data_IF_470536124356
#
_entry.id   IF_470536124356
#
_cell.length_a   1.000
_cell.length_b   1.000
_cell.length_c   1.000
_cell.angle_alpha   90.00
_cell.angle_beta   90.00
_cell.angle_gamma   90.00
#
_symmetry.space_group_name_H-M   'P 1'
#
loop_
_entity.id
_entity.type
_entity.pdbx_description
1 polymer ?
#
# COMPACT_ATOMS: atom_id res chain seq x y z
N UNK A 1 -38.81 28.33 10.85
CA UNK A 1 -38.08 28.83 9.24
C UNK A 1 -37.15 27.08 8.74
N UNK A 2 -37.88 26.34 7.69
CA UNK A 2 -37.38 24.97 6.64
C UNK A 2 -36.00 25.80 5.91
N UNK A 3 -34.66 25.05 6.72
CA UNK A 3 -34.02 25.17 5.70
C UNK A 3 -33.61 23.71 4.63
N UNK A 4 -34.36 23.90 3.35
CA UNK A 4 -34.56 22.69 2.12
C UNK A 4 -33.25 22.58 2.22
N UNK A 5 -32.77 21.24 2.58
CA UNK A 5 -30.75 20.93 1.74
C UNK A 5 -31.59 19.35 1.06
N UNK A 6 -31.58 20.16 0.12
CA UNK A 6 -31.70 19.40 -1.17
C UNK A 6 -30.35 19.48 -1.72
N UNK A 7 -30.03 18.05 -1.13
CA UNK A 7 -28.65 17.80 -1.62
C UNK A 7 -29.20 16.46 -2.26
N UNK A 8 -28.37 16.64 -3.77
CA UNK A 8 -28.38 15.47 -4.97
C UNK A 8 -28.01 14.05 -4.36
N UNK A 9 -29.24 13.22 -3.87
CA UNK A 9 -29.28 11.74 -3.41
C UNK A 9 -27.82 11.27 -4.32
N UNK A 10 -27.17 10.15 -3.81
CA UNK A 10 -25.63 9.89 -4.07
C UNK A 10 -25.98 8.91 -5.56
N UNK A 11 -27.32 8.39 -5.49
CA UNK A 11 -28.05 7.57 -6.86
C UNK A 11 -28.54 8.81 -8.21
N UNK A 12 -28.58 9.65 -7.73
CA UNK A 12 -29.09 10.89 -8.53
C UNK A 12 -28.01 11.41 -9.27
N UNK A 13 -26.81 11.59 -8.98
CA UNK A 13 -25.38 12.06 -10.03
C UNK A 13 -24.95 11.58 -10.73
N UNK A 14 -24.93 12.25 -11.82
CA UNK A 14 -24.13 11.66 -13.00
C UNK A 14 -22.54 11.55 -12.84
N UNK A 15 -22.69 10.48 -13.33
CA UNK A 15 -20.81 10.23 -13.55
C UNK A 15 -20.16 11.35 -14.48
N UNK A 16 -18.62 11.38 -13.90
CA UNK A 16 -17.65 12.37 -14.98
C UNK A 16 -17.73 11.33 -16.20
N UNK A 17 -17.55 11.67 -17.70
CA UNK A 17 -17.48 11.03 -18.71
C UNK A 17 -15.63 10.40 -18.49
N UNK A 18 -14.96 10.94 -18.08
CA UNK A 18 -13.93 9.99 -17.83
C UNK A 18 -13.82 8.95 -17.02
N UNK A 19 -13.78 7.88 -17.60
CA UNK A 19 -13.45 6.62 -17.33
C UNK A 19 -12.20 6.24 -16.17
N UNK A 20 -12.61 6.13 -14.87
CA UNK A 20 -11.34 5.51 -14.00
C UNK A 20 -11.61 4.49 -13.17
N UNK A 21 -12.71 3.59 -13.92
CA UNK A 21 -13.59 2.31 -12.96
C UNK A 21 -13.56 1.18 -13.72
N UNK A 22 -13.22 1.22 -15.07
CA UNK A 22 -13.44 -0.07 -15.65
C UNK A 22 -11.80 -0.95 -15.67
N UNK A 23 -11.63 -2.07 -15.86
CA UNK A 23 -10.48 -2.85 -16.20
C UNK A 23 -9.72 -2.51 -17.27
N UNK A 24 -10.74 -2.09 -18.72
CA UNK A 24 -10.00 -1.77 -19.35
C UNK A 24 -9.03 -0.36 -19.17
N UNK A 25 -9.21 0.51 -18.66
CA UNK A 25 -8.34 1.40 -18.05
C UNK A 25 -7.41 1.65 -17.18
N UNK A 26 -7.41 0.77 -16.20
CA UNK A 26 -6.41 -0.28 -15.48
C UNK A 26 -5.12 -0.47 -16.37
N UNK A 27 -5.89 -1.72 -16.48
CA UNK A 27 -4.52 -2.25 -18.07
C UNK A 27 -4.13 -1.57 -19.35
N UNK A 28 -4.37 -0.52 -19.42
CA UNK A 28 -3.45 0.87 -20.10
C UNK A 28 -2.19 1.41 -19.11
N UNK A 29 -1.15 1.55 -20.02
CA UNK A 29 0.14 2.37 -19.56
C UNK A 29 -0.40 3.33 -18.40
N UNK A 30 0.51 3.74 -17.80
CA UNK A 30 0.52 4.57 -16.52
C UNK A 30 0.65 6.20 -17.94
N UNK A 31 1.17 6.52 -18.82
CA UNK A 31 1.17 7.70 -19.26
C UNK A 31 -0.58 7.88 -20.11
N UNK A 32 -1.14 6.79 -20.45
CA UNK A 32 -2.33 6.79 -20.93
C UNK A 32 -3.18 7.12 -19.59
N UNK A 33 -3.30 6.21 -18.69
CA UNK A 33 -4.06 7.51 -17.76
C UNK A 33 -3.51 8.57 -17.43
N UNK A 34 -2.75 8.98 -17.02
CA UNK A 34 -2.24 10.51 -16.97
C UNK A 34 -2.53 11.29 -17.70
N UNK A 35 -3.24 11.15 -18.87
CA UNK A 35 -3.91 12.36 -19.70
C UNK A 35 -5.33 12.74 -19.34
N UNK A 36 -5.56 11.54 -18.75
CA UNK A 36 -7.37 11.30 -17.83
C UNK A 36 -6.94 11.81 -16.45
N UNK A 37 -5.71 11.72 -15.69
CA UNK A 37 -5.80 12.61 -14.57
C UNK A 37 -5.44 13.87 -14.50
N UNK A 38 -4.39 14.66 -15.83
CA UNK A 38 -4.37 15.74 -16.13
C UNK A 38 -5.27 16.62 -16.11
N UNK A 39 -6.01 15.49 -17.36
CA UNK A 39 -7.63 16.70 -17.41
C UNK A 39 -8.33 16.89 -16.35
N UNK A 40 -8.44 15.46 -15.52
CA UNK A 40 -9.58 15.66 -13.93
C UNK A 40 -8.64 16.76 -13.44
N UNK A 41 -7.45 16.68 -13.05
CA UNK A 41 -6.85 18.11 -11.97
C UNK A 41 -7.02 19.16 -12.89
N UNK A 42 -6.96 19.48 -13.94
CA UNK A 42 -7.27 20.90 -14.97
C UNK A 42 -8.72 21.26 -14.62
N UNK A 43 -9.82 20.00 -14.97
CA UNK A 43 -11.02 21.15 -15.29
C UNK A 43 -11.65 20.77 -13.69
N UNK A 44 -11.65 19.16 -13.49
CA UNK A 44 -12.43 18.71 -12.64
C UNK A 44 -11.92 17.84 -11.41
N UNK A 45 -10.77 18.22 -10.26
CA UNK A 45 -10.33 17.87 -9.67
C UNK A 45 -10.88 17.20 -8.42
N UNK A 46 -11.98 17.09 -8.26
CA UNK A 46 -12.72 16.71 -7.60
C UNK A 46 -14.14 16.08 -8.24
N UNK A 47 -14.20 14.58 -8.63
CA UNK A 47 -15.03 14.25 -9.66
C UNK A 47 -16.26 12.96 -9.25
N UNK A 48 -17.21 12.70 -9.98
CA UNK A 48 -17.65 11.48 -9.79
C UNK A 48 -17.70 10.44 -10.17
N UNK A 49 -17.81 9.14 -9.33
CA UNK A 49 -17.53 7.88 -10.61
C UNK A 49 -17.84 6.85 -10.29
N UNK A 50 -18.45 5.81 -11.31
CA UNK A 50 -18.96 4.45 -10.73
C UNK A 50 -18.01 3.58 -10.04
N UNK A 51 -18.41 2.52 -9.22
CA UNK A 51 -17.78 1.42 -8.49
C UNK A 51 -16.73 1.44 -9.59
N UNK A 52 -15.32 0.30 -8.92
CA UNK A 52 -14.88 -0.41 -9.57
C UNK A 52 -15.79 -1.25 -10.21
N UNK A 53 -15.50 -1.57 -11.89
CA UNK A 53 -16.10 -2.76 -12.58
C UNK A 53 -15.33 -4.13 -12.32
N UNK A 54 -15.87 -4.87 -12.31
CA UNK A 54 -15.89 -6.54 -12.01
C UNK A 54 -14.79 -6.56 -10.91
N UNK A 55 -15.02 -6.05 -10.05
CA UNK A 55 -15.05 -6.14 -8.40
C UNK A 55 -14.64 -7.27 -7.84
N UNK A 56 -13.49 -7.83 -7.41
CA UNK A 56 -13.69 -8.78 -6.17
C UNK A 56 -15.12 -9.52 -5.74
N UNK A 57 -15.77 -8.39 -4.89
CA UNK A 57 -16.52 -8.49 -4.58
C UNK A 57 -17.66 -7.24 -4.54
N UNK A 58 -18.37 -7.52 -5.88
CA UNK A 58 -19.44 -6.74 -6.36
C UNK A 58 -20.65 -6.33 -4.91
N UNK A 59 -20.45 -5.22 -4.34
CA UNK A 59 -21.92 -4.03 -3.74
C UNK A 59 -22.76 -3.63 -4.29
N UNK A 60 -23.94 -4.06 -4.51
CA UNK A 60 -24.78 -3.62 -5.56
C UNK A 60 -25.65 -2.06 -4.97
N UNK A 61 -25.15 -2.05 -3.62
CA UNK A 61 -25.71 -0.91 -3.30
C UNK A 61 -24.59 0.30 -2.96
N UNK A 62 -23.42 0.03 -3.38
CA UNK A 62 -22.03 1.16 -3.94
C UNK A 62 -22.85 2.12 -4.48
N UNK A 63 -22.20 3.46 -4.57
CA UNK A 63 -23.52 4.21 -5.76
C UNK A 63 -22.14 4.92 -6.67
N UNK A 64 -20.95 4.36 -5.94
CA UNK A 64 -19.72 5.00 -6.59
C UNK A 64 -18.76 5.78 -5.38
N UNK A 65 -17.64 6.48 -6.10
CA UNK A 65 -16.72 7.38 -5.45
C UNK A 65 -16.53 8.75 -5.79
N UNK A 66 -15.67 9.60 -5.29
CA UNK A 66 -15.31 10.71 -5.53
C UNK A 66 -13.71 10.56 -5.87
N UNK A 67 -13.19 10.75 -6.91
CA UNK A 67 -11.86 11.05 -7.28
C UNK A 67 -11.23 11.82 -6.75
N UNK A 68 -10.40 12.33 -5.97
CA UNK A 68 -9.68 13.30 -5.89
C UNK A 68 -7.91 13.07 -6.85
N UNK A 69 -7.61 14.05 -7.69
CA UNK A 69 -6.72 13.76 -8.01
C UNK A 69 -5.81 15.04 -7.98
N UNK A 70 -5.73 16.19 -7.20
CA UNK A 70 -4.58 17.05 -7.24
C UNK A 70 -3.72 16.79 -5.65
N UNK A 71 -2.60 17.42 -5.73
CA UNK A 71 -2.20 17.21 -4.86
C UNK A 71 -2.11 17.77 -3.28
N UNK A 72 -2.78 19.01 -3.80
CA UNK A 72 -3.12 19.80 -2.23
C UNK A 72 -4.26 19.11 -1.92
N UNK A 73 -5.55 18.66 -2.39
CA UNK A 73 -6.77 18.08 -2.38
C UNK A 73 -6.30 16.66 -1.48
N UNK A 74 -5.53 15.53 -2.35
CA UNK A 74 -5.14 14.59 -1.72
C UNK A 74 -4.55 14.71 -0.22
N UNK A 75 -3.78 15.64 0.14
CA UNK A 75 -3.26 15.71 1.31
C UNK A 75 -4.18 16.47 2.39
N UNK A 76 -5.38 16.93 2.12
CA UNK A 76 -6.70 17.25 2.49
C UNK A 76 -6.89 16.30 3.06
N UNK A 77 -7.20 15.63 2.09
CA UNK A 77 -8.14 14.21 2.61
C UNK A 77 -7.15 13.62 3.44
N UNK A 78 -5.92 13.33 3.25
CA UNK A 78 -4.73 12.51 4.02
C UNK A 78 -4.99 12.52 5.22
N UNK A 79 -4.77 14.40 5.82
CA UNK A 79 -4.40 14.95 7.16
C UNK A 79 -6.05 14.92 7.84
N UNK A 80 -6.95 15.18 6.82
CA UNK A 80 -8.40 15.25 8.14
C UNK A 80 -8.84 14.10 8.15
N UNK A 81 -8.21 13.43 9.27
CA UNK A 81 -8.46 12.01 9.69
C UNK A 81 -10.34 12.33 10.16
N UNK A 82 -10.03 12.76 10.79
CA UNK A 82 -11.40 13.23 11.78
C UNK A 82 -13.00 13.40 10.35
N UNK A 83 -12.34 14.03 9.90
CA UNK A 83 -13.69 13.66 8.32
C UNK A 83 -13.78 12.76 7.44
N UNK A 84 -12.31 12.27 7.10
CA UNK A 84 -11.92 11.29 6.28
C UNK A 84 -11.50 9.89 6.81
N UNK A 85 -12.27 8.81 7.10
CA UNK A 85 -11.95 7.34 8.36
C UNK A 85 -11.57 6.58 6.92
N UNK A 86 -10.53 6.06 7.57
CA UNK A 86 -10.06 4.66 7.14
C UNK A 86 -10.47 3.48 7.56
N UNK A 87 -10.93 3.49 8.91
CA UNK A 87 -11.97 2.82 9.66
C UNK A 87 -13.35 2.06 8.90
N UNK A 88 -13.19 2.56 7.43
CA UNK A 88 -14.61 1.61 6.85
C UNK A 88 -14.05 1.45 5.50
N UNK A 89 -12.79 1.24 5.25
CA UNK A 89 -11.95 0.18 4.38
C UNK A 89 -11.06 1.50 4.15
N UNK A 90 -9.94 0.99 3.50
CA UNK A 90 -8.77 2.04 2.89
C UNK A 90 -8.88 1.04 1.17
N UNK A 91 -8.95 0.32 1.07
CA UNK A 91 -8.67 -0.34 -0.91
C UNK A 91 -9.95 0.21 -1.35
N UNK A 92 -9.61 0.56 -2.81
CA UNK A 92 -10.06 1.01 -3.46
C UNK A 92 -11.74 0.38 -4.07
N UNK A 93 -11.25 -1.17 -4.01
CA UNK A 93 -12.32 -1.98 -4.28
C UNK A 93 -13.07 -2.01 -2.84
N UNK A 94 -14.47 -2.49 -2.42
CA UNK A 94 -15.19 -2.58 -1.55
C UNK A 94 -14.31 -3.92 -1.04
N UNK A 95 -14.00 -4.45 0.14
CA UNK A 95 -13.57 -5.44 0.54
C UNK A 95 -14.40 -5.80 2.13
N UNK A 96 -14.83 -6.97 2.02
CA UNK A 96 -15.69 -6.99 3.50
C UNK A 96 -14.48 -6.32 5.19
N UNK A 97 -15.20 -5.69 5.78
CA UNK A 97 -14.25 -5.36 7.07
C UNK A 97 -14.11 -6.42 7.81
N UNK A 98 -14.39 -7.44 7.58
CA UNK A 98 -13.93 -8.75 8.29
C UNK A 98 -12.60 -9.39 7.79
N UNK A 99 -12.50 -9.04 6.15
CA UNK A 99 -11.43 -9.37 5.57
C UNK A 99 -10.05 -8.16 5.55
N UNK A 100 -10.73 -7.42 5.84
CA UNK A 100 -9.67 -5.85 6.03
C UNK A 100 -9.08 -5.75 7.50
N UNK A 101 -9.85 -6.39 8.77
CA UNK A 101 -9.47 -6.06 9.62
C UNK A 101 -8.01 -7.42 9.78
N UNK A 102 -8.46 -8.56 9.22
CA UNK A 102 -7.67 -9.88 9.37
C UNK A 102 -6.49 -9.59 8.26
N UNK A 103 -5.83 -8.07 7.39
CA UNK A 103 -5.12 -8.72 6.82
C UNK A 103 -4.76 -6.65 7.05
N UNK A 104 -5.06 -5.51 6.70
CA UNK A 104 -4.87 -4.71 7.47
C UNK A 104 -4.18 -3.82 8.57
N UNK A 105 -4.81 -4.50 9.48
CA UNK A 105 -4.52 -4.16 10.57
C UNK A 105 -4.78 -2.59 11.04
N UNK A 106 -3.67 -1.39 11.97
CA UNK A 106 -3.91 -0.34 12.08
C UNK A 106 -4.38 0.52 10.39
N UNK A 107 -3.96 -0.20 9.30
CA UNK A 107 -4.00 0.86 8.34
C UNK A 107 -5.03 1.40 7.84
N UNK A 108 -6.51 0.31 8.41
CA UNK A 108 -7.67 0.63 8.07
C UNK A 108 -8.67 0.52 9.58
N UNK A 109 -7.89 1.44 10.25
CA UNK A 109 -8.25 1.96 11.61
C UNK A 109 -7.87 3.68 11.71
N UNK A 110 -8.97 3.85 12.68
CA UNK A 110 -9.37 5.45 12.86
C UNK A 110 -8.73 5.51 13.92
N UNK A 111 -8.29 6.69 15.12
CA UNK A 111 -8.33 7.02 16.41
C UNK A 111 -9.58 6.56 17.50
N UNK A 112 -9.37 6.23 18.42
CA UNK A 112 -7.99 6.06 19.30
C UNK A 112 -7.15 4.94 19.09
N UNK A 113 -8.00 3.91 18.59
CA UNK A 113 -7.39 2.53 18.49
C UNK A 113 -6.19 2.53 17.67
N UNK A 114 -6.34 3.79 16.51
CA UNK A 114 -5.23 3.07 15.66
C UNK A 114 -3.79 3.67 16.27
N UNK A 115 -3.87 4.67 17.12
CA UNK A 115 -2.74 5.45 17.47
C UNK A 115 -2.53 4.77 18.87
N UNK A 116 -3.26 3.72 19.61
CA UNK A 116 -2.71 2.99 20.21
C UNK A 116 -2.16 1.76 19.70
N UNK A 117 -2.53 0.87 18.85
CA UNK A 117 -1.70 -0.09 17.84
C UNK A 117 -0.34 0.88 17.65
N UNK A 118 -0.48 1.68 16.77
CA UNK A 118 0.70 2.18 16.00
C UNK A 118 2.16 2.78 17.19
N UNK A 119 1.49 3.04 18.47
CA UNK A 119 2.51 3.45 19.08
C UNK A 119 2.97 2.15 20.01
N UNK A 120 2.38 0.99 19.98
CA UNK A 120 2.88 0.24 20.89
C UNK A 120 3.82 -0.66 19.36
N UNK A 121 3.40 -0.77 18.22
CA UNK A 121 4.02 -1.09 16.94
C UNK A 121 5.66 -0.13 17.34
N UNK A 122 5.51 1.09 16.81
CA UNK A 122 6.87 1.97 17.10
C UNK A 122 7.22 1.63 18.12
N UNK A 123 6.99 1.09 19.59
CA UNK A 123 7.64 0.93 20.19
C UNK A 123 8.66 -0.05 20.36
N UNK A 124 8.37 -0.80 19.23
CA UNK A 124 9.05 -1.95 18.85
C UNK A 124 9.95 -1.76 17.59
N UNK A 125 10.32 -0.75 17.16
CA UNK A 125 11.17 -0.35 16.17
C UNK A 125 11.97 0.63 16.62
N UNK A 126 12.91 0.20 17.80
CA UNK A 126 14.27 0.80 18.67
C UNK A 126 15.18 1.58 17.49
N UNK A 127 15.92 2.54 18.06
CA UNK A 127 17.08 2.79 17.52
C UNK A 127 18.07 1.98 17.16
N UNK A 128 18.08 0.71 18.20
CA UNK A 128 19.64 -0.24 17.84
C UNK A 128 18.92 -1.39 16.79
N UNK A 129 17.31 -1.48 16.96
CA UNK A 129 16.44 -2.41 15.89
C UNK A 129 16.93 -1.76 14.58
N UNK A 130 16.39 -0.59 14.22
CA UNK A 130 16.56 0.20 12.70
C UNK A 130 17.90 0.36 12.38
N UNK A 131 19.42 0.29 13.56
CA UNK A 131 20.55 0.51 12.95
C UNK A 131 20.81 -1.20 12.91
N UNK A 132 20.32 -2.00 13.26
CA UNK A 132 20.97 -3.67 12.23
C UNK A 132 20.46 -3.93 11.62
N UNK A 133 19.03 -3.50 11.11
CA UNK A 133 18.45 -3.72 10.29
C UNK A 133 19.29 -2.70 9.11
N UNK A 134 19.69 -1.85 9.12
CA UNK A 134 20.45 -1.12 8.39
C UNK A 134 21.61 -1.59 7.92
N UNK A 135 22.46 -2.47 9.05
CA UNK A 135 23.55 -3.00 8.53
C UNK A 135 23.36 -4.57 7.71
N UNK A 136 21.93 -5.35 7.95
CA UNK A 136 21.91 -6.36 7.37
C UNK A 136 21.48 -6.16 5.64
N UNK A 137 20.35 -5.11 5.59
CA UNK A 137 20.12 -4.74 4.52
C UNK A 137 21.27 -4.32 3.55
N UNK A 138 22.73 -3.63 4.10
CA UNK A 138 23.96 -3.07 3.08
C UNK A 138 24.63 -4.56 2.93
N UNK A 139 24.51 -5.41 3.44
CA UNK A 139 24.73 -7.05 3.03
C UNK A 139 23.90 -7.23 2.64
N UNK A 140 22.64 -7.43 3.00
CA UNK A 140 21.93 -8.14 1.75
C UNK A 140 21.83 -7.43 0.15
N UNK A 141 21.88 -6.43 0.34
CA UNK A 141 21.98 -5.72 -1.36
C UNK A 141 23.39 -5.91 -1.44
N UNK A 142 23.96 -6.16 -1.50
CA UNK A 142 25.71 -6.21 -1.65
C UNK A 142 25.63 -7.89 -2.47
N UNK A 143 24.76 -8.83 -1.47
CA UNK A 143 24.86 -10.44 -1.83
C UNK A 143 23.97 -10.27 -3.38
N UNK A 144 22.78 -9.86 -3.17
CA UNK A 144 21.78 -9.49 -4.19
C UNK A 144 22.36 -9.45 -5.42
N UNK A 145 23.04 -7.98 -5.12
CA UNK A 145 23.90 -7.88 -6.29
C UNK A 145 25.24 -8.65 -6.88
N UNK A 146 25.77 -9.43 -6.34
CA UNK A 146 26.80 -9.99 -6.43
C UNK A 146 26.20 -11.18 -7.28
N UNK A 147 25.09 -11.95 -6.65
CA UNK A 147 24.49 -13.29 -7.49
C UNK A 147 23.96 -12.47 -8.82
N UNK A 148 23.15 -11.42 -8.70
CA UNK A 148 22.72 -11.00 -9.87
C UNK A 148 23.52 -10.21 -11.23
N UNK A 149 25.10 -10.50 -10.75
CA UNK A 149 26.38 -10.30 -11.69
C UNK A 149 27.05 -11.61 -12.47
N UNK A 150 26.73 -13.08 -11.47
CA UNK A 150 26.83 -14.23 -11.16
C UNK A 150 26.17 -14.67 -12.61
N UNK A 151 24.80 -14.38 -12.42
CA UNK A 151 23.56 -14.61 -12.97
C UNK A 151 23.52 -14.33 -14.46
N UNK A 152 23.91 -13.03 -15.00
CA UNK A 152 24.86 -12.37 -16.27
C UNK A 152 23.46 -11.48 -17.02
N UNK A 153 24.39 -11.52 -18.06
CA UNK A 153 23.24 -10.46 -19.17
C UNK A 153 22.12 -11.12 -20.10
N UNK A 154 20.74 -10.62 -19.49
CA UNK A 154 19.58 -10.82 -19.98
C UNK A 154 18.57 -11.49 -19.14
N UNK A 155 19.11 -11.64 -17.62
CA UNK A 155 18.14 -12.02 -16.64
C UNK A 155 17.23 -11.40 -16.26
N UNK A 156 16.06 -12.23 -15.81
CA UNK A 156 15.17 -11.07 -14.91
C UNK A 156 15.35 -10.18 -13.54
N UNK A 157 15.82 -8.79 -13.81
CA UNK A 157 15.78 -7.97 -12.89
C UNK A 157 14.83 -8.33 -11.70
N UNK A 158 13.61 -8.27 -11.70
CA UNK A 158 12.85 -8.66 -10.49
C UNK A 158 13.15 -9.61 -10.59
N UNK A 159 12.78 -10.72 -11.17
CA UNK A 159 13.09 -12.01 -10.01
C UNK A 159 14.67 -12.27 -9.40
N UNK A 160 15.66 -11.72 -9.90
CA UNK A 160 16.89 -11.83 -9.52
C UNK A 160 17.68 -10.87 -8.91
N UNK A 161 17.03 -9.67 -8.20
CA UNK A 161 17.14 -8.37 -7.43
C UNK A 161 16.23 -7.81 -7.06
N UNK A 162 15.06 -7.15 -7.74
CA UNK A 162 14.05 -6.30 -6.91
C UNK A 162 13.10 -6.74 -5.72
N UNK A 163 12.76 -8.16 -6.20
CA UNK A 163 11.76 -9.49 -5.02
C UNK A 163 12.46 -9.53 -3.81
N UNK A 164 14.18 -9.81 -4.32
CA UNK A 164 15.30 -10.35 -3.11
C UNK A 164 15.08 -9.73 -1.75
N UNK A 165 15.62 -8.03 -2.09
CA UNK A 165 15.90 -7.02 -0.74
C UNK A 165 15.03 -7.11 0.01
N UNK A 166 13.60 -6.85 -0.52
CA UNK A 166 12.36 -6.60 0.28
C UNK A 166 12.01 -8.16 1.29
N UNK A 167 12.42 -9.35 0.53
CA UNK A 167 12.31 -10.31 1.22
C UNK A 167 12.96 -11.08 2.49
N UNK A 168 14.21 -10.49 1.90
CA UNK A 168 15.09 -10.72 3.36
C UNK A 168 15.12 -9.52 4.05
N UNK A 169 14.73 -8.37 4.00
CA UNK A 169 14.47 -7.50 4.99
C UNK A 169 13.82 -8.03 5.74
N UNK A 170 12.47 -8.02 5.53
CA UNK A 170 10.97 -8.63 6.38
C UNK A 170 11.35 -9.99 6.95
N UNK A 171 12.09 -10.79 6.27
CA UNK A 171 12.63 -12.14 7.44
C UNK A 171 13.85 -11.72 8.31
N UNK A 172 14.70 -10.74 8.05
CA UNK A 172 15.22 -10.32 9.28
C UNK A 172 14.73 -9.96 10.33
N UNK A 173 13.95 -8.89 9.87
CA UNK A 173 13.39 -8.43 10.57
C UNK A 173 12.58 -9.38 11.29
N UNK A 174 11.47 -9.92 11.13
CA UNK A 174 10.67 -10.79 11.38
C UNK A 174 11.39 -11.97 12.06
N UNK A 175 12.36 -12.15 11.94
CA UNK A 175 13.24 -13.80 12.28
C UNK A 175 12.18 -14.69 11.45
N UNK A 176 11.56 -15.00 10.21
CA UNK A 176 11.12 -15.99 9.61
C UNK A 176 12.13 -16.86 9.13
N UNK A 177 11.76 -18.44 9.73
CA UNK A 177 12.73 -19.41 9.67
C UNK A 177 13.17 -19.77 7.51
N UNK A 178 14.23 -19.70 7.34
CA UNK A 178 14.73 -19.66 5.84
C UNK A 178 13.45 -20.42 5.19
N UNK A 179 13.44 -21.46 5.70
CA UNK A 179 12.64 -22.99 5.10
C UNK A 179 11.40 -21.88 4.40
N UNK A 180 10.73 -21.26 5.24
CA UNK A 180 9.34 -20.45 5.41
C UNK A 180 9.41 -18.99 4.58
N UNK A 181 10.44 -18.84 4.01
CA UNK A 181 11.02 -16.76 3.37
C UNK A 181 9.83 -16.87 2.03
N UNK A 182 10.28 -18.27 1.02
CA UNK A 182 9.48 -17.95 -0.05
C UNK A 182 7.72 -17.98 0.09
N UNK A 183 7.82 -19.06 0.73
CA UNK A 183 6.00 -19.31 0.91
C UNK A 183 4.99 -18.06 1.76
N UNK A 184 6.31 -17.19 2.44
CA UNK A 184 5.52 -16.30 2.46
C UNK A 184 5.97 -15.01 1.69
N UNK A 185 6.49 -15.34 1.08
CA UNK A 185 6.78 -13.94 -0.21
C UNK A 185 5.52 -14.31 -1.11
N UNK A 186 5.63 -15.73 -1.41
CA UNK A 186 4.27 -16.12 -2.57
C UNK A 186 2.98 -15.89 -1.84
N UNK A 187 2.33 -15.87 -0.76
CA UNK A 187 1.50 -15.90 -0.16
C UNK A 187 1.51 -13.99 0.20
N UNK A 188 2.02 -13.19 0.73
CA UNK A 188 2.22 -11.78 0.55
C UNK A 188 1.71 -11.24 -0.81
N UNK A 189 2.28 -11.70 -1.91
CA UNK A 189 2.22 -11.24 -3.29
C UNK A 189 0.80 -11.71 -3.92
N UNK A 190 0.50 -12.51 -3.69
CA UNK A 190 -1.04 -13.18 -3.69
C UNK A 190 -2.58 -12.41 -3.24
N UNK A 191 -1.77 -11.34 -1.69
CA UNK A 191 -2.55 -10.27 -1.42
C UNK A 191 -2.93 -9.41 -1.64
N UNK A 192 -2.18 -9.04 -2.95
CA UNK A 192 -2.33 -7.96 -3.68
C UNK A 192 -2.26 -8.12 -5.48
N UNK A 193 -2.54 -9.13 -6.18
CA UNK A 193 -2.42 -9.76 -7.34
C UNK A 193 -3.68 -10.28 -7.81
N UNK A 194 -4.64 -9.95 -6.85
CA UNK A 194 -6.05 -10.75 -7.44
C UNK A 194 -6.60 -10.44 -8.61
N UNK A 195 -6.25 -9.12 -9.48
CA UNK A 195 -7.01 -8.61 -10.32
C UNK A 195 -5.95 -8.65 -11.78
N UNK A 196 -4.75 -9.73 -11.18
CA UNK A 196 -4.06 -10.43 -12.41
C UNK A 196 -4.20 -11.53 -12.92
N UNK A 197 -4.44 -11.87 -14.25
CA UNK A 197 -4.51 -12.69 -15.14
C UNK A 197 -3.82 -13.78 -14.88
N UNK A 198 -2.53 -13.40 -15.36
CA UNK A 198 -1.30 -14.29 -14.93
C UNK A 198 -0.80 -14.87 -13.86
N UNK A 199 -0.74 -13.90 -12.63
CA UNK A 199 -0.76 -14.98 -11.31
C UNK A 199 -2.12 -15.78 -11.36
N UNK A 200 -3.21 -15.29 -11.47
CA UNK A 200 -4.17 -16.27 -10.95
C UNK A 200 -4.10 -17.23 -11.55
N UNK A 201 -4.13 -17.47 -12.56
CA UNK A 201 -3.95 -18.50 -13.62
C UNK A 201 -5.27 -20.05 -13.74
N UNK A 202 -6.01 -18.68 -13.85
CA UNK A 202 -7.33 -19.49 -14.23
C UNK A 202 -7.95 -20.15 -12.60
N UNK A 203 -7.49 -19.72 -10.96
CA UNK A 203 -8.16 -20.08 -10.20
C UNK A 203 -9.08 -19.36 -9.65
N UNK A 204 -9.65 -19.37 -8.83
CA UNK A 204 -10.98 -18.64 -7.89
C UNK A 204 -9.71 -17.51 -7.51
N UNK A 205 -9.86 -15.94 -7.66
CA UNK A 205 -9.13 -15.11 -6.61
C UNK A 205 -9.82 -14.76 -5.35
N UNK A 206 -10.80 -15.25 -4.84
CA UNK A 206 -11.08 -15.27 -3.36
C UNK A 206 -10.46 -16.46 -2.82
N UNK A 207 -10.63 -18.10 -3.76
CA UNK A 207 -9.46 -18.72 -2.51
C UNK A 207 -8.47 -18.78 -2.01
N UNK A 208 -7.51 -18.04 -3.70
CA UNK A 208 -6.37 -17.72 -3.00
C UNK A 208 -5.69 -16.53 -2.14
N UNK A 209 -6.49 -15.82 -2.48
CA UNK A 209 -6.47 -14.35 -1.24
C UNK A 209 -7.09 -15.42 0.18
N UNK A 210 -8.04 -15.96 0.64
CA UNK A 210 -8.27 -16.42 2.08
C UNK A 210 -7.06 -17.56 2.18
N UNK A 211 -6.48 -18.66 1.67
CA UNK A 211 -5.83 -19.52 1.65
C UNK A 211 -4.35 -18.49 1.95
N UNK A 212 -4.05 -17.80 1.46
CA UNK A 212 -2.68 -16.88 1.61
C UNK A 212 -2.66 -16.63 2.87
N UNK A 213 -4.09 -15.43 3.18
CA UNK A 213 -4.15 -15.24 4.22
C UNK A 213 -4.40 -15.93 5.26
N UNK A 214 -4.50 -17.33 5.67
CA UNK A 214 -4.56 -18.24 6.26
C UNK A 214 -3.08 -18.50 6.57
N UNK A 215 -2.31 -18.49 5.34
CA UNK A 215 -1.17 -19.43 5.73
C UNK A 215 -0.16 -18.65 6.41
N UNK A 216 -0.57 -16.61 5.85
CA UNK A 216 0.41 -15.76 6.69
C UNK A 216 -0.15 -16.29 8.45
N UNK A 217 -1.17 -16.02 8.30
CA UNK A 217 -1.86 -15.98 10.22
C UNK A 217 -1.12 -17.47 10.91
N UNK A 218 -1.09 -18.91 9.75
CA UNK A 218 -0.35 -19.69 10.84
C UNK A 218 1.04 -19.31 10.84
N UNK A 219 1.88 -18.51 10.43
CA UNK A 219 2.99 -18.56 10.48
C UNK A 219 3.05 -17.26 11.43
N UNK A 220 2.53 -16.62 11.08
CA UNK A 220 2.42 -15.28 12.91
C UNK A 220 1.89 -15.91 14.46
N UNK A 221 1.25 -16.65 13.88
CA UNK A 221 0.67 -17.11 15.59
C UNK A 221 1.86 -18.09 15.92
N UNK A 222 2.79 -19.30 15.19
CA UNK A 222 3.34 -20.01 15.32
C UNK A 222 4.41 -19.08 16.14
N UNK A 223 5.27 -18.09 14.78
CA UNK A 223 6.20 -17.32 15.42
C UNK A 223 5.54 -16.78 16.51
N UNK A 224 4.54 -16.37 17.05
CA UNK A 224 4.34 -15.69 18.10
C UNK A 224 4.27 -16.36 19.32
N UNK A 225 3.97 -17.49 19.10
CA UNK A 225 4.24 -18.54 20.82
C UNK A 225 5.35 -18.99 20.80
N UNK A 226 6.19 -18.85 19.65
CA UNK A 226 7.77 -19.38 19.92
C UNK A 226 8.40 -18.29 20.51
N UNK A 227 7.87 -17.02 19.95
CA UNK A 227 8.82 -15.64 20.55
C UNK A 227 8.61 -15.35 21.85
N UNK A 228 7.38 -15.37 22.19
CA UNK A 228 6.98 -15.45 23.91
C UNK A 228 7.94 -16.36 23.91
N UNK A 229 7.95 -17.54 24.55
CA UNK A 229 8.79 -18.71 25.31
C UNK A 229 10.30 -18.31 24.88
N UNK A 230 10.79 -18.35 23.80
CA UNK A 230 12.00 -17.57 23.65
C UNK A 230 12.25 -16.23 22.63
N UNK A 231 12.39 -15.26 23.23
CA UNK A 231 12.45 -13.94 22.91
C UNK A 231 14.19 -13.60 22.07
N UNK A 232 13.97 -13.73 21.13
CA UNK A 232 14.49 -13.44 19.85
C UNK A 232 15.60 -11.92 20.29
N UNK A 233 16.27 -11.89 19.36
CA UNK A 233 16.83 -10.25 18.96
C UNK A 233 15.63 -9.39 17.93
N UNK A 234 15.33 -10.11 17.24
CA UNK A 234 14.11 -9.70 16.14
C UNK A 234 13.02 -8.87 16.65
N UNK A 235 12.75 -8.23 15.57
CA UNK A 235 11.42 -7.31 15.70
C UNK A 235 10.12 -7.98 16.11
N UNK A 236 9.97 -9.11 16.17
CA UNK A 236 9.07 -9.91 16.22
C UNK A 236 8.57 -9.91 17.57
N UNK A 237 9.51 -10.64 18.10
CA UNK A 237 10.13 -10.57 19.60
C UNK A 237 9.39 -9.22 19.79
N UNK A 238 10.16 -8.06 19.79
CA UNK A 238 9.84 -7.12 20.36
C UNK A 238 8.58 -6.73 20.41
N UNK A 239 7.59 -7.20 19.43
CA UNK A 239 6.50 -6.93 19.42
C UNK A 239 5.32 -7.54 20.07
N UNK A 240 5.77 -8.67 20.11
CA UNK A 240 4.89 -9.47 21.19
C UNK A 240 4.84 -9.36 22.37
N UNK A 241 5.97 -8.76 22.46
CA UNK A 241 6.43 -8.11 24.21
C UNK A 241 5.79 -6.85 24.53
N UNK A 242 5.70 -5.80 23.25
CA UNK A 242 5.34 -4.91 23.23
C UNK A 242 4.07 -4.44 24.31
N UNK A 243 4.31 -3.47 25.45
CA UNK A 243 3.35 -3.13 26.33
C UNK A 243 3.25 -1.34 26.26
N UNK A 244 2.34 -0.67 25.85
CA UNK A 244 2.17 0.85 25.96
C UNK A 244 0.84 0.68 26.81
N UNK A 245 1.05 2.03 27.92
CA UNK A 245 -0.59 2.18 28.35
C UNK A 245 -1.35 1.24 28.87
N UNK A 246 -0.64 -0.34 29.40
CA UNK A 246 -1.52 -1.31 29.99
C UNK A 246 -2.04 -2.10 28.41
N UNK A 247 -1.54 -1.42 27.03
CA UNK A 247 -2.39 -2.52 26.21
C UNK A 247 -1.05 -3.35 25.85
N UNK A 248 -1.37 -4.49 24.93
CA UNK A 248 -0.97 -5.11 24.52
C UNK A 248 -1.26 -5.47 22.91
N UNK A 249 -1.00 -5.96 22.07
CA UNK A 249 -1.65 -6.86 21.21
C UNK A 249 -1.87 -7.57 21.00
N UNK A 250 -3.54 -8.11 20.86
CA UNK A 250 -3.87 -9.62 20.43
C UNK A 250 -3.47 -10.61 19.87
N UNK A 251 -3.55 -11.65 19.49
CA UNK A 251 -3.00 -12.63 18.41
C UNK A 251 -3.30 -12.42 17.51
N UNK A 252 -4.64 -11.71 17.28
CA UNK A 252 -5.24 -11.24 15.68
C UNK A 252 -4.66 -10.04 15.71
N UNK A 253 -4.55 -9.16 16.33
CA UNK A 253 -3.42 -8.29 16.23
C UNK A 253 -2.21 -8.23 15.30
N UNK A 254 -1.39 -9.32 16.26
CA UNK A 254 -0.09 -9.66 15.97
C UNK A 254 -0.20 -10.34 14.15
N UNK A 255 -0.98 -11.07 14.18
CA UNK A 255 -1.29 -11.79 13.16
C UNK A 255 -1.36 -10.78 11.58
N UNK A 256 -2.59 -9.71 11.93
CA UNK A 256 -3.11 -8.84 10.99
C UNK A 256 -1.49 -7.76 11.13
N UNK A 257 -1.08 -7.51 11.63
CA UNK A 257 0.35 -7.16 11.76
C UNK A 257 1.59 -8.01 10.86
N UNK A 258 1.56 -8.66 11.13
CA UNK A 258 2.70 -9.34 10.25
C UNK A 258 1.69 -9.44 8.61
N UNK A 259 0.41 -9.99 8.04
CA UNK A 259 0.03 -9.86 7.32
C UNK A 259 0.36 -8.44 6.32
N UNK A 260 -0.14 -7.26 7.67
CA UNK A 260 0.54 -5.75 6.98
C UNK A 260 1.80 -5.96 6.37
N UNK A 261 2.82 -6.09 7.60
CA UNK A 261 3.98 -6.23 6.91
C UNK A 261 4.67 -6.63 5.97
N UNK A 262 4.18 -8.01 5.87
CA UNK A 262 4.53 -9.03 4.86
C UNK A 262 4.17 -8.29 3.24
N UNK A 263 2.84 -7.92 3.18
CA UNK A 263 2.47 -7.04 2.14
C UNK A 263 2.96 -5.45 1.64
N UNK A 264 3.08 -5.06 2.72
CA UNK A 264 3.06 -3.29 2.49
C UNK A 264 4.94 -3.30 2.35
N UNK A 265 5.60 -3.84 3.16
CA UNK A 265 7.21 -3.86 2.96
C UNK A 265 7.52 -4.79 1.53
N UNK A 266 6.70 -5.83 1.33
CA UNK A 266 7.58 -6.68 -0.28
C UNK A 266 7.54 -5.67 -1.47
N UNK A 267 5.85 -5.37 -1.56
CA UNK A 267 5.55 -4.61 -3.32
C UNK A 267 5.97 -3.45 -3.27
N UNK A 268 6.09 -2.83 -2.46
CA UNK A 268 6.21 -1.31 -2.72
C UNK A 268 7.67 -1.05 -3.04
N UNK A 269 8.38 -1.74 -2.33
CA UNK A 269 9.88 -1.79 -2.23
C UNK A 269 10.44 -2.60 -3.62
N UNK A 270 10.24 -3.60 -3.88
CA UNK A 270 10.25 -4.12 -5.38
C UNK A 270 9.87 -3.63 -6.34
N UNK A 271 8.51 -2.90 -6.72
CA UNK A 271 8.16 -2.13 -7.43
C UNK A 271 9.23 -0.91 -7.83
N UNK A 272 9.16 -0.29 -6.66
CA UNK A 272 10.28 1.27 -6.55
C UNK A 272 11.55 0.68 -6.97
N UNK A 273 12.34 -0.19 -6.78
CA UNK A 273 13.52 -0.49 -7.09
C UNK A 273 13.32 -0.82 -8.67
N UNK A 274 12.29 -1.38 -9.25
CA UNK A 274 12.34 -1.84 -10.65
C UNK A 274 11.83 -0.78 -11.44
N UNK A 275 11.19 0.07 -11.06
CA UNK A 275 10.83 1.47 -11.75
C UNK A 275 12.10 2.55 -12.11
N UNK A 276 13.14 2.37 -10.41
CA UNK A 276 14.00 3.47 -10.73
C UNK A 276 15.07 2.76 -11.75
N UNK A 277 15.75 1.49 -11.62
CA UNK A 277 16.50 0.85 -12.64
C UNK A 277 15.98 1.41 -14.26
N UNK A 278 14.57 0.80 -14.21
CA UNK A 278 14.24 1.28 -16.24
C UNK A 278 14.27 3.21 -16.11
N UNK A 279 13.77 3.68 -14.90
CA UNK A 279 14.18 5.40 -14.88
C UNK A 279 15.05 5.73 -15.39
N UNK A 280 16.55 5.36 -14.55
CA UNK A 280 17.73 5.71 -14.60
C UNK A 280 18.47 4.91 -15.96
N UNK A 281 17.49 3.95 -17.19
CA UNK A 281 18.25 3.91 -17.94
C UNK A 281 17.55 4.59 -19.04
N UNK A 282 16.10 4.62 -18.71
CA UNK A 282 15.28 6.05 -20.08
C UNK A 282 16.18 7.20 -19.74
N UNK A 283 16.81 7.86 -18.76
CA UNK A 283 17.43 9.00 -18.49
C UNK A 283 19.11 8.83 -17.86
N UNK A 284 19.77 8.23 -18.64
CA UNK A 284 21.34 8.26 -18.78
C UNK A 284 21.89 9.23 -18.09
N UNK A 285 21.45 10.19 -18.44
CA UNK A 285 22.23 11.72 -17.69
C UNK A 285 21.94 11.65 -16.47
N UNK A 286 20.76 11.64 -15.25
CA UNK A 286 20.36 11.48 -14.39
C UNK A 286 21.06 10.19 -13.63
N UNK A 287 21.05 9.29 -14.40
CA UNK A 287 22.45 8.23 -13.72
C UNK A 287 23.96 8.77 -13.84
N UNK A 288 23.96 9.64 -14.69
CA UNK A 288 25.72 10.37 -14.31
C UNK A 288 25.31 11.12 -13.19
N UNK A 289 24.57 12.07 -13.00
CA UNK A 289 24.48 12.89 -12.37
C UNK A 289 24.87 12.47 -10.91
N UNK A 290 23.94 10.79 -10.66
CA UNK A 290 23.53 10.38 -9.68
C UNK A 290 24.98 9.35 -8.88
N UNK A 291 25.84 9.22 -10.04
CA UNK A 291 26.71 8.55 -9.90
C UNK A 291 28.28 9.39 -9.61
N UNK A 292 28.19 10.65 -9.94
CA UNK A 292 29.19 11.28 -10.00
C UNK A 292 29.17 12.38 -8.18
N UNK A 293 28.52 11.94 -7.46
CA UNK A 293 27.93 12.71 -6.28
C UNK A 293 27.10 11.26 -5.53
N UNK A 294 27.21 10.01 -5.27
CA UNK A 294 26.02 9.13 -4.79
C UNK A 294 25.69 9.35 -3.43
N UNK A 295 26.60 9.87 -2.62
CA UNK A 295 26.36 10.08 -1.11
C UNK A 295 25.70 11.32 -0.62
N UNK A 296 25.80 12.60 -1.44
CA UNK A 296 24.95 13.19 -1.18
C UNK A 296 24.04 13.67 -2.14
N UNK A 297 23.88 12.77 -3.06
CA UNK A 297 22.63 12.73 -3.69
C UNK A 297 21.41 11.62 -3.87
N UNK A 298 21.78 10.51 -2.99
CA UNK A 298 21.29 9.69 -3.30
C UNK A 298 20.19 9.64 -2.37
N UNK A 299 19.79 10.60 -1.40
CA UNK A 299 19.01 11.24 -0.31
C UNK A 299 17.56 11.37 -1.02
N UNK A 300 17.85 13.08 -1.99
CA UNK A 300 16.97 13.51 -3.14
C UNK A 300 16.58 12.72 -4.21
N UNK A 301 17.76 11.33 -4.60
CA UNK A 301 17.05 10.95 -5.69
C UNK A 301 16.22 9.61 -5.26
N UNK A 302 16.41 8.92 -3.75
CA UNK A 302 15.14 8.24 -3.63
C UNK A 302 13.90 8.49 -3.55
N UNK A 303 13.68 10.10 -2.74
CA UNK A 303 12.26 10.45 -3.38
C UNK A 303 11.64 10.74 -4.69
N UNK A 304 12.28 10.97 -5.22
CA UNK A 304 12.37 11.02 -6.96
C UNK A 304 12.06 9.86 -7.59
N UNK A 305 12.54 8.67 -6.78
CA UNK A 305 12.03 6.88 -7.42
C UNK A 305 10.81 6.72 -6.99
N UNK A 306 10.67 7.24 -5.46
CA UNK A 306 9.71 6.90 -4.88
C UNK A 306 8.21 7.72 -5.60
N UNK A 307 8.27 9.06 -5.63
CA UNK A 307 7.56 9.90 -6.60
C UNK A 307 7.27 9.52 -8.26
N UNK A 308 8.34 9.06 -8.48
CA UNK A 308 8.27 8.48 -10.33
C UNK A 308 7.38 6.90 -10.42
N UNK A 309 7.88 6.31 -9.29
CA UNK A 309 7.23 4.83 -8.92
C UNK A 309 6.19 4.85 -8.75
N UNK A 310 5.24 5.76 -7.99
CA UNK A 310 3.77 5.88 -7.23
C UNK A 310 3.97 4.73 -6.73
N UNK A 311 4.39 3.06 -6.30
CA UNK A 311 3.96 2.07 -5.89
C UNK A 311 2.57 2.06 -5.94
N UNK A 312 2.12 2.60 -4.50
CA UNK A 312 0.44 2.68 -4.32
C UNK A 312 0.13 3.82 -4.90
N UNK A 313 -0.87 3.15 -6.21
CA UNK A 313 -1.67 4.40 -6.53
C UNK A 313 -2.93 4.83 -6.01
N UNK A 314 -3.56 3.86 -5.25
CA UNK A 314 -4.57 4.79 -4.79
C UNK A 314 -4.84 4.41 -3.12
N UNK A 315 -4.98 4.76 -2.56
CA UNK A 315 -6.19 4.54 -0.92
C UNK A 315 -7.67 5.46 -1.38
N UNK A 316 -8.03 4.81 -0.08
CA UNK A 316 -9.94 5.12 -0.34
C UNK A 316 -9.83 5.80 1.38
N UNK A 317 -11.05 6.98 1.62
CA UNK A 317 -11.60 7.13 2.70
C UNK A 317 -12.85 6.75 2.37
N UNK A 318 -13.21 7.09 3.97
CA UNK A 318 -15.06 7.42 3.95
C UNK A 318 -15.43 8.80 4.62
N UNK A 319 -15.93 9.36 3.93
CA UNK A 319 -16.71 10.59 4.73
C UNK A 319 -17.55 10.51 5.67
N UNK A 320 -17.17 10.80 6.97
CA UNK A 320 -17.78 10.59 8.53
C UNK A 320 -18.57 11.87 8.81
N UNK A 321 -18.76 13.04 7.41
CA UNK A 321 -19.78 13.92 7.41
C UNK A 321 -19.79 14.85 6.53
N UNK A 322 -20.07 15.42 5.83
CA UNK A 322 -20.73 16.36 5.06
C UNK A 322 -19.85 17.06 5.00
N UNK A 323 -19.05 17.72 3.95
CA UNK A 323 -17.59 18.06 3.23
C UNK A 323 -17.82 19.01 2.07
N UNK A 324 -16.86 19.95 2.08
CA UNK A 324 -16.90 20.51 0.70
C UNK A 324 -15.40 20.70 0.88
N UNK A 325 -14.91 19.89 -0.48
CA UNK A 325 -13.80 19.91 -1.22
C UNK A 325 -13.09 20.49 -2.66
N UNK A 326 -12.58 21.19 -2.97
CA UNK A 326 -12.74 21.96 -4.20
C UNK A 326 -13.92 22.32 -5.05
N UNK A 327 -14.87 22.77 -4.15
CA UNK A 327 -16.65 22.91 -4.65
C UNK A 327 -17.21 22.37 -4.92
N UNK A 328 -17.19 20.93 -4.27
CA UNK A 328 -18.33 19.53 -4.72
C UNK A 328 -18.32 19.17 -3.10
N UNK A 329 -19.59 19.00 -2.57
CA UNK A 329 -20.44 18.35 -1.26
C UNK A 329 -20.06 17.00 -1.85
N UNK A 330 -19.60 16.42 -0.46
CA UNK A 330 -19.02 15.01 -0.76
C UNK A 330 -19.96 15.15 0.78
N UNK A 331 -20.72 14.01 0.41
CA UNK A 331 -21.75 13.61 1.79
C UNK A 331 -21.32 12.66 2.54
N UNK A 332 -21.83 12.48 4.04
CA UNK A 332 -21.59 11.77 4.68
C UNK A 332 -21.75 10.06 4.05
N UNK A 333 -20.85 9.13 4.74
CA UNK A 333 -20.88 7.70 4.04
C UNK A 333 -20.19 7.54 2.69
N UNK A 334 -19.58 8.61 2.02
CA UNK A 334 -19.17 8.44 0.80
C UNK A 334 -17.82 8.51 0.73
N UNK A 335 -17.41 7.39 -0.38
CA UNK A 335 -15.89 7.43 -0.67
C UNK A 335 -15.13 7.97 -1.53
N UNK A 336 -13.86 8.51 -0.72
CA UNK A 336 -12.92 9.66 -1.69
C UNK A 336 -12.20 9.02 -2.04
N UNK A 337 -11.63 8.54 -3.15
CA UNK A 337 -10.34 8.06 -3.69
C UNK A 337 -9.43 8.75 -3.64
N UNK A 338 -7.94 9.17 -3.20
CA UNK A 338 -7.03 9.67 -3.49
C UNK A 338 -6.25 8.62 -4.43
N UNK A 339 -5.80 9.68 -5.91
CA UNK A 339 -5.10 9.39 -7.22
C UNK A 339 -3.36 9.44 -6.69
N UNK A 340 -2.80 8.80 -5.83
CA UNK A 340 -1.09 9.16 -5.54
C UNK A 340 -0.55 9.19 -6.89
N UNK A 341 -0.78 8.49 -7.96
CA UNK A 341 -0.08 8.74 -9.28
C UNK A 341 -0.50 9.74 -9.86
N UNK A 342 -1.39 10.48 -9.78
CA UNK A 342 -1.74 11.64 -10.40
C UNK A 342 -1.34 12.93 -9.36
N UNK A 343 -1.62 12.81 -8.01
CA UNK A 343 -0.88 13.73 -7.01
C UNK A 343 0.62 13.94 -7.21
N UNK A 344 1.36 13.46 -7.62
CA UNK A 344 2.88 12.75 -7.93
C UNK A 344 3.14 13.80 -9.15
N UNK A 345 2.37 14.07 -9.90
CA UNK A 345 2.89 14.17 -11.22
C UNK A 345 1.47 16.03 -11.66
N UNK A 346 1.34 16.24 -10.08
CA UNK A 346 0.73 17.64 -9.95
C UNK A 346 1.63 18.54 -10.58
N UNK A 347 1.00 19.82 -11.53
CA UNK A 347 2.21 21.13 -11.36
C UNK A 347 1.50 22.02 -11.02
N UNK A 348 0.71 21.99 -10.00
CA UNK A 348 -0.49 23.33 -9.67
C UNK A 348 -0.18 23.78 -8.11
#
# INVERSE_FOLDING_TARGET
>A
MTSDTTGTRPADRAYDPIDLSSRAFWATTAAERERSFAQLRSDRPVSWHPPVEDALMPDPADPGYWAVTRHADIVEVSRNSEVFLSGKGVLFENVPEELLEASQSFLAMDPPRHTLIRKVVHAAFTPRQVRRIEDSIIANARDIVSELRAAGSGVDFVAHCAQELPVRTLSDMVGIPDSERHRVADAADAMVCWGDPEYIDGRNPLEVLISSQMYLHQVALTLAAERRDHPGDDLFSSLVHAEVEGARLTDNEIAAFFVLLAVAGNDTTRQTTSHAVKALTDHPEQRAWLLAGFDDRIGGAVEEFIRWASPVMTFRRTAASDYELNGQKISAGEKVVMFYSSGNRDTG
#
